data_IF_623407992353
#
_entry.id   IF_623407992353
#
_cell.length_a   1.000
_cell.length_b   1.000
_cell.length_c   1.000
_cell.angle_alpha   90.00
_cell.angle_beta   90.00
_cell.angle_gamma   90.00
#
_symmetry.space_group_name_H-M   'P 1'
#
loop_
_entity.id
_entity.type
_entity.pdbx_description
1 polymer ?
#
# COMPACT_ATOMS: atom_id res chain seq x y z
N UNK A 1 5.16 -20.32 1.13
CA UNK A 1 5.33 -18.98 1.60
C UNK A 1 4.88 -18.13 0.37
N UNK A 2 4.83 -16.69 0.71
CA UNK A 2 4.63 -16.01 -0.32
C UNK A 2 5.56 -14.99 -0.15
N UNK A 3 6.37 -14.37 -1.18
CA UNK A 3 7.63 -13.53 -0.94
C UNK A 3 7.12 -12.41 -0.59
N UNK A 4 7.39 -11.37 0.58
CA UNK A 4 7.21 -10.27 0.40
C UNK A 4 7.60 -9.26 -0.79
N UNK A 5 6.55 -8.81 -1.29
CA UNK A 5 6.78 -7.48 -2.39
C UNK A 5 7.69 -6.49 -2.06
N UNK A 6 8.75 -6.48 -2.90
CA UNK A 6 9.54 -5.40 -3.15
C UNK A 6 9.03 -4.28 -2.85
N UNK A 7 9.33 -2.57 -2.08
CA UNK A 7 9.44 -1.39 -2.43
C UNK A 7 8.49 -1.07 -4.38
N UNK A 8 9.32 -1.46 -5.29
CA UNK A 8 9.57 -0.99 -6.58
C UNK A 8 8.10 -1.67 -7.03
N UNK A 9 7.69 -3.14 -6.64
CA UNK A 9 6.27 -3.32 -7.04
C UNK A 9 5.31 -2.63 -6.74
N UNK A 10 5.28 -1.86 -5.59
CA UNK A 10 4.13 -1.11 -5.09
C UNK A 10 4.44 0.41 -5.40
N UNK A 11 5.12 1.06 -5.80
CA UNK A 11 5.42 2.55 -6.55
C UNK A 11 4.81 2.97 -7.20
N UNK A 12 3.79 1.77 -8.65
CA UNK A 12 2.45 2.31 -9.32
C UNK A 12 1.41 2.70 -8.34
N UNK A 13 1.43 1.63 -7.22
CA UNK A 13 0.46 1.56 -6.59
C UNK A 13 0.06 3.32 -5.49
N UNK A 14 1.26 3.29 -4.97
CA UNK A 14 1.67 4.46 -3.93
C UNK A 14 1.52 5.60 -4.59
N UNK A 15 1.78 5.78 -5.90
CA UNK A 15 2.14 6.65 -6.83
C UNK A 15 0.48 7.17 -7.17
N UNK A 16 -0.63 6.27 -7.35
CA UNK A 16 -1.62 6.27 -7.80
C UNK A 16 -2.46 6.63 -6.07
N UNK A 17 -2.71 5.74 -5.51
CA UNK A 17 -3.06 6.23 -4.04
C UNK A 17 -2.84 8.14 -3.81
N UNK A 18 -1.22 8.50 -3.91
CA UNK A 18 -1.05 9.57 -3.47
C UNK A 18 -1.95 10.94 -4.44
N UNK A 19 -1.87 10.24 -5.88
CA UNK A 19 -2.43 11.52 -6.30
C UNK A 19 -3.99 11.77 -5.94
N UNK A 20 -4.57 10.23 -5.70
CA UNK A 20 -6.29 11.14 -5.07
C UNK A 20 -6.47 11.30 -3.49
N UNK A 21 -5.04 11.40 -2.98
CA UNK A 21 -4.97 12.23 -1.40
C UNK A 21 -4.67 10.82 -0.42
N UNK A 22 -4.81 10.19 -0.87
CA UNK A 22 -4.51 8.64 0.32
C UNK A 22 -3.19 8.19 0.31
N UNK A 23 -2.85 8.20 1.35
CA UNK A 23 -1.33 7.95 2.16
C UNK A 23 -1.79 6.54 3.08
N UNK A 24 -1.33 5.45 2.30
CA UNK A 24 -1.19 3.79 2.40
C UNK A 24 0.06 3.41 2.89
N UNK A 25 -0.42 3.14 4.54
CA UNK A 25 1.08 2.32 5.00
C UNK A 25 1.54 1.05 4.56
N UNK A 26 2.70 1.10 3.94
CA UNK A 26 3.57 -0.32 4.18
C UNK A 26 4.63 -1.06 4.58
N UNK A 27 4.42 -0.71 5.83
CA UNK A 27 5.21 -0.95 6.91
C UNK A 27 4.99 -2.47 7.32
N UNK A 28 4.03 -2.88 7.11
CA UNK A 28 3.46 -4.35 7.70
C UNK A 28 2.12 -4.96 6.35
N UNK A 29 2.52 -6.00 6.22
CA UNK A 29 1.43 -6.80 5.31
C UNK A 29 -0.39 -6.11 6.10
N UNK A 30 -0.19 -6.34 7.78
CA UNK A 30 -1.55 -6.12 8.11
C UNK A 30 -1.32 -4.46 7.89
N UNK A 31 -0.85 -3.62 8.24
CA UNK A 31 -1.23 -1.79 7.97
C UNK A 31 -1.47 -1.37 6.54
N UNK A 32 -0.88 -2.25 5.61
CA UNK A 32 -1.38 -2.19 4.19
C UNK A 32 -2.76 -2.72 4.15
N UNK A 33 -3.04 -3.79 4.66
CA UNK A 33 -4.43 -4.10 4.66
C UNK A 33 -5.34 -3.40 5.36
N UNK A 34 -5.09 -2.94 6.41
CA UNK A 34 -6.15 -2.29 7.36
C UNK A 34 -5.88 -0.39 6.41
N UNK A 35 -5.10 0.43 6.41
CA UNK A 35 -4.72 1.34 5.02
C UNK A 35 -5.98 1.07 4.06
N UNK A 36 -5.90 -0.21 3.45
CA UNK A 36 -6.94 -0.61 2.15
C UNK A 36 -8.39 -0.49 2.68
N UNK A 37 -8.44 -1.14 3.84
CA UNK A 37 -9.45 -1.02 4.09
C UNK A 37 -10.54 0.34 5.25
N UNK A 38 -9.45 1.03 5.20
CA UNK A 38 -9.83 2.51 5.50
C UNK A 38 -9.96 3.53 3.95
N UNK A 39 -9.45 3.36 3.67
CA UNK A 39 -9.57 4.18 2.28
C UNK A 39 -11.14 3.89 1.42
N UNK A 40 -12.33 3.11 1.80
CA UNK A 40 -13.37 2.59 1.03
C UNK A 40 -14.64 4.24 1.59
#
# INVERSE_FOLDING_TARGET
RHPTPTPEMLEPLLRTTTSIGLNIDVSSSKAFADSLDHAV
#
